data_IF_658378823669
#
_entry.id   IF_658378823669
#
_cell.length_a   1.000
_cell.length_b   1.000
_cell.length_c   1.000
_cell.angle_alpha   90.00
_cell.angle_beta   90.00
_cell.angle_gamma   90.00
#
_symmetry.space_group_name_H-M   'P 1'
#
loop_
_entity.id
_entity.type
_entity.pdbx_description
1 polymer ?
#
# COMPACT_ATOMS: atom_id res chain seq x y z
N UNK A 1 -13.03 -2.42 -64.77
CA UNK A 1 -13.22 -2.84 -63.31
C UNK A 1 -12.91 -3.92 -62.48
N UNK A 2 -11.54 -3.91 -62.83
CA UNK A 2 -10.85 -5.05 -61.57
C UNK A 2 -9.73 -4.84 -61.70
N UNK A 3 -8.88 -3.65 -62.08
CA UNK A 3 -7.73 -2.93 -61.37
C UNK A 3 -8.14 -2.04 -60.58
N UNK A 4 -8.73 -1.20 -60.48
CA UNK A 4 -9.18 -0.53 -58.88
C UNK A 4 -9.49 -1.22 -58.00
N UNK A 5 -9.77 -2.44 -57.86
CA UNK A 5 -10.16 -3.28 -56.50
C UNK A 5 -8.96 -3.83 -56.46
N UNK A 6 -7.85 -3.98 -56.95
CA UNK A 6 -6.74 -4.79 -56.51
C UNK A 6 -5.85 -3.23 -55.95
N UNK A 7 -5.23 -2.34 -56.45
CA UNK A 7 -5.26 -1.38 -55.41
C UNK A 7 -5.51 -1.07 -54.25
N UNK A 8 -6.38 -0.85 -54.54
CA UNK A 8 -7.41 -0.81 -52.96
C UNK A 8 -6.96 -1.73 -51.66
N UNK A 9 -7.09 -3.05 -51.92
CA UNK A 9 -6.07 -4.11 -51.25
C UNK A 9 -5.16 -4.06 -51.54
N UNK A 10 -4.03 -3.59 -52.17
CA UNK A 10 -2.64 -3.40 -51.31
C UNK A 10 -2.27 -2.14 -50.65
N UNK A 11 -3.37 -1.59 -50.38
CA UNK A 11 -2.97 0.34 -49.74
C UNK A 11 -3.75 -0.08 -48.40
N UNK A 12 -4.88 -1.14 -48.19
CA UNK A 12 -5.49 -1.50 -47.06
C UNK A 12 -4.24 -2.63 -46.27
N UNK A 13 -3.20 -3.40 -46.88
CA UNK A 13 -2.82 -4.28 -46.40
C UNK A 13 -1.60 -3.69 -45.95
N UNK A 14 -1.26 -2.63 -46.31
CA UNK A 14 -0.37 -1.73 -46.25
C UNK A 14 -0.23 -1.16 -44.62
N UNK A 15 -1.34 -0.68 -44.61
CA UNK A 15 -1.55 -0.05 -43.39
C UNK A 15 -1.87 -0.96 -42.12
N UNK A 16 -2.47 -2.48 -42.07
CA UNK A 16 -2.26 -3.09 -41.04
C UNK A 16 -0.90 -4.10 -40.86
N UNK A 17 0.01 -3.21 -41.45
CA UNK A 17 1.48 -3.93 -41.16
C UNK A 17 2.74 -3.10 -40.30
N UNK A 18 1.89 -1.71 -39.73
CA UNK A 18 2.30 -0.39 -39.01
C UNK A 18 2.16 -0.70 -37.97
N UNK A 19 1.11 -1.77 -37.40
CA UNK A 19 0.72 -1.46 -35.90
C UNK A 19 1.52 -2.79 -35.27
N UNK A 20 2.26 -2.84 -35.05
CA UNK A 20 3.04 -4.03 -34.38
C UNK A 20 4.50 -3.56 -34.36
N UNK A 21 4.87 -2.36 -34.48
CA UNK A 21 6.17 -2.04 -33.37
C UNK A 21 5.35 -1.45 -32.06
N UNK A 22 5.88 -1.75 -30.93
CA UNK A 22 5.77 -0.96 -29.58
C UNK A 22 4.95 -1.88 -28.25
N UNK A 23 5.49 -2.97 -27.94
CA UNK A 23 5.21 -3.61 -26.83
C UNK A 23 6.41 -4.72 -26.84
N UNK A 24 7.61 -3.85 -26.71
CA UNK A 24 8.85 -4.60 -26.09
C UNK A 24 8.99 -4.60 -24.60
N UNK A 25 8.35 -5.88 -24.61
CA UNK A 25 8.02 -6.60 -22.75
C UNK A 25 9.54 -6.75 -22.66
N UNK A 26 10.31 -5.63 -21.93
CA UNK A 26 11.48 -5.50 -21.53
C UNK A 26 11.62 -6.83 -20.54
N UNK A 27 12.16 -7.51 -20.96
CA UNK A 27 12.62 -9.18 -19.88
C UNK A 27 12.91 -8.44 -18.47
N UNK A 28 12.54 -8.93 -17.23
CA UNK A 28 12.01 -8.44 -16.54
C UNK A 28 13.52 -9.17 -15.30
N UNK A 29 14.90 -8.90 -15.47
CA UNK A 29 15.72 -9.84 -15.26
C UNK A 29 15.82 -9.71 -13.72
N UNK A 30 15.10 -10.13 -12.74
CA UNK A 30 14.94 -9.47 -11.26
C UNK A 30 15.64 -10.64 -10.61
N UNK A 31 16.75 -10.75 -10.52
CA UNK A 31 18.00 -11.40 -9.90
C UNK A 31 17.09 -11.73 -8.48
N UNK A 32 16.16 -11.34 -7.92
CA UNK A 32 16.02 -10.72 -6.34
C UNK A 32 14.26 -11.00 -6.29
N UNK A 33 13.70 -10.70 -7.32
CA UNK A 33 11.85 -10.52 -7.00
C UNK A 33 11.73 -8.95 -6.64
N UNK A 34 12.67 -8.23 -7.02
CA UNK A 34 12.09 -7.00 -6.74
C UNK A 34 11.80 -6.42 -8.48
N UNK A 35 10.80 -5.45 -8.29
CA UNK A 35 10.40 -4.89 -9.41
C UNK A 35 11.13 -3.93 -10.24
N UNK A 36 11.16 -4.04 -11.33
CA UNK A 36 12.48 -3.54 -12.22
C UNK A 36 11.93 -2.08 -12.02
N UNK A 37 12.53 -1.07 -11.16
CA UNK A 37 12.62 0.04 -11.07
C UNK A 37 13.25 0.96 -12.14
N UNK A 38 12.97 2.46 -12.71
CA UNK A 38 14.45 2.98 -12.84
C UNK A 38 15.55 3.05 -12.23
N UNK A 39 16.77 3.46 -12.73
CA UNK A 39 17.83 3.54 -11.88
C UNK A 39 18.16 5.21 -11.35
N UNK A 40 17.19 6.11 -11.61
CA UNK A 40 16.39 7.47 -11.16
C UNK A 40 15.26 7.16 -9.67
N UNK A 41 14.38 6.06 -9.79
CA UNK A 41 13.90 5.78 -8.50
C UNK A 41 14.34 4.96 -8.03
N UNK A 42 15.38 4.28 -7.89
CA UNK A 42 16.00 3.63 -6.92
C UNK A 42 16.88 4.76 -6.60
N UNK A 43 17.42 5.70 -7.13
CA UNK A 43 18.58 6.77 -6.35
C UNK A 43 17.68 7.44 -5.46
N UNK A 44 16.47 8.10 -6.04
CA UNK A 44 15.78 8.83 -5.13
C UNK A 44 14.87 8.07 -4.01
N UNK A 45 14.88 6.72 -4.44
CA UNK A 45 14.28 6.09 -3.19
C UNK A 45 15.37 5.58 -2.19
N UNK A 46 16.87 5.28 -2.22
CA UNK A 46 17.56 5.75 -1.41
C UNK A 46 17.80 6.89 -0.45
N UNK A 47 17.72 7.88 -1.49
CA UNK A 47 17.49 9.05 -0.56
C UNK A 47 16.81 9.57 0.63
N UNK A 48 15.57 9.25 -0.29
CA UNK A 48 14.23 9.44 0.34
C UNK A 48 13.92 8.17 1.89
N UNK A 49 14.48 7.24 1.62
CA UNK A 49 14.38 6.29 2.94
C UNK A 49 15.85 6.11 3.81
N UNK A 50 16.54 7.01 3.71
CA UNK A 50 18.01 7.35 4.55
C UNK A 50 17.40 8.18 5.78
N UNK A 51 16.07 8.83 5.44
CA UNK A 51 15.57 9.86 6.78
C UNK A 51 14.68 8.72 7.42
N UNK A 52 14.49 7.50 6.78
CA UNK A 52 14.06 6.78 8.32
C UNK A 52 14.92 5.94 8.86
N UNK A 53 14.51 5.66 9.60
CA UNK A 53 15.34 5.65 11.20
C UNK A 53 14.27 4.27 11.93
N UNK A 54 15.33 2.72 12.01
CA UNK A 54 14.59 2.25 12.45
C UNK A 54 14.70 1.77 14.37
N UNK A 55 14.17 1.46 15.48
CA UNK A 55 14.46 2.07 16.71
C UNK A 55 14.89 1.00 17.65
N UNK A 56 14.20 -0.33 16.62
CA UNK A 56 14.62 -1.45 17.73
C UNK A 56 13.93 -1.92 18.44
N UNK A 57 12.87 -1.45 18.59
CA UNK A 57 11.57 -1.53 19.43
C UNK A 57 10.50 -2.12 18.99
N UNK A 58 10.04 -2.02 17.52
CA UNK A 58 9.24 -2.11 16.44
C UNK A 58 8.72 -0.96 16.13
N UNK A 59 9.43 -0.02 16.14
CA UNK A 59 9.16 1.36 15.14
C UNK A 59 10.61 1.98 14.58
N UNK A 60 9.82 2.51 13.28
CA UNK A 60 10.79 3.46 12.29
C UNK A 60 9.95 4.66 12.42
N UNK A 61 11.51 5.34 12.57
CA UNK A 61 11.17 7.58 12.50
C UNK A 61 11.26 7.92 11.52
N UNK A 62 10.47 8.97 10.82
CA UNK A 62 10.63 9.42 10.02
C UNK A 62 10.77 11.00 9.87
N UNK A 63 12.42 11.51 10.21
CA UNK A 63 12.89 12.56 10.81
C UNK A 63 12.30 13.84 9.76
N UNK A 64 11.99 13.76 8.16
CA UNK A 64 11.26 15.04 8.08
C UNK A 64 10.13 14.83 8.05
N UNK A 65 8.62 14.17 8.44
CA UNK A 65 7.47 14.27 8.59
C UNK A 65 7.64 14.24 10.55
N UNK A 66 8.10 13.65 10.92
CA UNK A 66 8.30 13.76 12.50
C UNK A 66 7.55 12.86 12.76
N UNK A 67 6.71 11.84 12.09
CA UNK A 67 6.17 10.59 12.33
C UNK A 67 6.69 9.67 12.44
N UNK A 68 6.43 8.53 13.59
CA UNK A 68 6.83 7.26 13.92
C UNK A 68 5.83 6.25 13.20
N UNK A 69 6.30 5.43 12.78
CA UNK A 69 5.48 4.04 12.53
C UNK A 69 5.86 3.32 12.85
N UNK A 70 4.64 2.17 13.15
CA UNK A 70 4.72 1.10 13.29
C UNK A 70 5.32 0.28 11.89
N UNK A 71 6.69 -0.49 12.59
CA UNK A 71 7.88 -0.88 11.33
C UNK A 71 7.34 -2.21 10.53
N UNK A 72 6.30 -3.07 11.82
CA UNK A 72 5.42 -4.02 10.80
C UNK A 72 4.07 -3.93 10.16
N UNK A 73 3.21 -4.93 9.41
CA UNK A 73 2.10 -4.62 9.33
C UNK A 73 1.10 -4.80 10.60
N UNK A 74 0.08 -4.28 10.49
CA UNK A 74 -0.56 -4.69 11.62
C UNK A 74 -1.06 -6.10 11.90
N UNK A 75 -0.68 -6.31 12.83
CA UNK A 75 -1.17 -7.80 12.78
C UNK A 75 0.31 -8.60 13.13
N UNK A 76 1.33 -8.30 12.72
CA UNK A 76 3.17 -8.74 12.65
C UNK A 76 3.45 -8.51 13.98
N UNK A 77 4.29 -9.09 14.12
CA UNK A 77 5.18 -9.05 15.33
C UNK A 77 6.47 -8.32 15.16
N UNK A 78 6.99 -7.11 15.56
CA UNK A 78 8.58 -7.15 15.51
C UNK A 78 9.42 -8.36 16.26
N UNK A 79 10.37 -8.62 15.49
CA UNK A 79 11.63 -9.38 16.05
C UNK A 79 12.85 -9.11 15.94
N UNK A 80 14.29 -8.55 17.03
CA UNK A 80 15.21 -8.61 16.15
C UNK A 80 15.74 -7.19 17.10
N UNK A 81 16.42 -6.31 16.61
CA UNK A 81 17.46 -5.02 16.81
C UNK A 81 17.31 -3.76 15.48
N UNK A 82 17.67 -2.71 16.10
CA UNK A 82 17.82 -1.84 14.84
C UNK A 82 18.12 -2.06 13.61
N UNK A 83 19.34 -3.40 13.63
CA UNK A 83 20.21 -3.08 12.45
C UNK A 83 20.05 -4.66 11.83
N UNK A 84 18.88 -5.36 12.50
CA UNK A 84 19.12 -6.80 12.12
C UNK A 84 17.34 -7.31 12.74
N UNK A 85 16.53 -7.22 11.87
CA UNK A 85 15.31 -7.32 12.27
C UNK A 85 14.29 -7.98 11.33
N UNK A 86 13.27 -8.41 11.87
CA UNK A 86 12.01 -8.66 10.50
C UNK A 86 11.02 -8.86 11.34
N UNK A 87 9.85 -8.83 10.23
CA UNK A 87 8.48 -8.75 10.50
C UNK A 87 7.74 -10.34 10.33
N UNK A 88 7.03 -10.94 11.09
CA UNK A 88 6.27 -12.22 11.62
C UNK A 88 5.38 -12.06 13.16
N UNK A 89 4.67 -13.22 12.57
CA UNK A 89 3.45 -13.70 13.23
C UNK A 89 3.39 -14.55 14.48
N UNK A 90 2.94 -13.66 15.47
CA UNK A 90 3.05 -14.21 16.64
C UNK A 90 2.05 -15.55 16.58
N UNK A 91 1.42 -15.85 15.61
CA UNK A 91 0.50 -17.52 14.86
C UNK A 91 1.17 -17.87 14.20
N UNK A 92 2.26 -17.05 13.26
CA UNK A 92 2.80 -18.12 11.63
C UNK A 92 2.65 -19.23 12.28
N UNK A 93 1.59 -20.16 12.58
CA UNK A 93 1.53 -21.32 12.08
C UNK A 93 2.18 -22.09 10.49
N UNK A 94 2.57 -22.80 10.38
CA UNK A 94 3.02 -23.42 8.83
C UNK A 94 1.51 -23.68 7.93
N UNK A 95 0.83 -23.00 8.40
CA UNK A 95 -0.27 -23.13 7.82
C UNK A 95 -0.99 -21.72 7.20
N UNK A 96 -0.27 -20.37 7.78
CA UNK A 96 -0.62 -19.17 6.86
C UNK A 96 0.35 -18.85 6.46
N UNK A 97 1.34 -19.06 5.49
CA UNK A 97 2.88 -18.46 5.35
C UNK A 97 2.47 -16.96 4.31
N UNK A 98 1.37 -16.63 3.79
CA UNK A 98 1.17 -15.64 2.99
C UNK A 98 1.27 -14.85 3.38
N UNK A 99 0.71 -14.17 4.84
CA UNK A 99 1.01 -12.95 5.10
C UNK A 99 1.52 -12.54 6.34
N UNK A 100 2.81 -13.96 6.82
CA UNK A 100 3.66 -13.46 7.52
C UNK A 100 2.66 -13.15 9.17
N UNK A 101 1.54 -13.50 9.17
CA UNK A 101 0.60 -13.05 10.43
C UNK A 101 0.11 -11.61 10.72
N UNK A 102 0.99 -10.56 9.39
CA UNK A 102 -0.69 -9.89 9.27
C UNK A 102 -1.79 -9.49 9.02
N UNK A 103 -3.12 -9.22 9.76
CA UNK A 103 -4.45 -8.75 10.02
C UNK A 103 -4.95 -8.03 8.48
N UNK A 104 -5.69 -8.75 7.58
CA UNK A 104 -6.78 -8.04 6.52
C UNK A 104 -7.49 -7.53 8.31
N UNK A 105 -7.98 -6.19 8.08
CA UNK A 105 -8.97 -5.29 9.01
C UNK A 105 -10.02 -4.92 8.05
N UNK A 106 -11.12 -5.22 8.56
CA UNK A 106 -12.48 -4.21 8.11
C UNK A 106 -12.06 -2.93 8.30
N UNK A 107 -12.39 -1.96 7.38
CA UNK A 107 -12.11 -0.38 7.62
C UNK A 107 -13.63 -0.05 8.29
N UNK A 108 -14.93 -0.80 8.32
CA UNK A 108 -16.06 -0.07 9.12
C UNK A 108 -17.01 -1.22 8.59
N UNK A 109 -17.89 -1.55 10.12
CA UNK A 109 -18.74 -3.00 10.22
C UNK A 109 -19.56 -2.89 9.36
N UNK A 110 -20.09 -1.53 9.05
CA UNK A 110 -21.25 -1.53 7.97
C UNK A 110 -20.30 -0.13 6.59
N UNK A 111 -21.25 -0.60 5.27
CA UNK A 111 -21.15 0.72 4.63
C UNK A 111 -22.07 2.03 4.99
N UNK A 112 -21.56 2.52 5.82
CA UNK A 112 -22.52 3.68 6.29
C UNK A 112 -20.78 4.52 6.44
N UNK A 113 -21.33 5.79 7.35
CA UNK A 113 -20.28 6.98 7.63
C UNK A 113 -20.35 6.78 8.85
N UNK A 114 -20.65 6.01 9.54
CA UNK A 114 -21.13 5.53 11.22
C UNK A 114 -19.60 5.23 11.86
N UNK A 115 -18.59 5.23 11.28
CA UNK A 115 -17.06 4.58 11.70
C UNK A 115 -16.38 6.15 11.19
N UNK A 116 -16.73 7.17 10.77
CA UNK A 116 -16.00 8.30 10.06
C UNK A 116 -16.56 9.89 11.14
N UNK A 117 -15.42 10.19 11.07
CA UNK A 117 -16.17 12.11 11.41
C UNK A 117 -17.19 12.67 10.25
N UNK A 118 -17.50 13.80 11.49
CA UNK A 118 -18.93 14.36 10.54
C UNK A 118 -17.86 15.93 10.21
N UNK A 119 -17.25 15.54 9.06
CA UNK A 119 -16.57 16.71 8.14
C UNK A 119 -15.23 16.06 7.27
N UNK A 120 -15.25 17.60 6.90
CA UNK A 120 -14.00 17.81 5.72
C UNK A 120 -12.30 17.70 6.06
N UNK A 121 -11.51 16.64 6.39
CA UNK A 121 -12.01 15.25 5.52
C UNK A 121 -12.89 14.40 6.65
N UNK A 122 -13.35 12.82 6.03
CA UNK A 122 -14.01 12.59 6.47
C UNK A 122 -13.16 11.32 7.16
N UNK A 123 -12.64 11.11 8.10
CA UNK A 123 -10.92 10.23 8.70
C UNK A 123 -12.03 9.23 9.94
N UNK A 124 -11.55 8.06 9.73
CA UNK A 124 -12.20 6.98 10.68
C UNK A 124 -11.35 7.61 11.89
N UNK A 125 -12.78 6.97 13.45
CA UNK A 125 -12.54 7.03 14.29
C UNK A 125 -13.24 6.18 15.00
N UNK A 126 -13.21 6.28 16.17
CA UNK A 126 -13.38 4.86 17.28
C UNK A 126 -14.98 4.60 17.20
N UNK A 127 -15.96 5.24 16.31
CA UNK A 127 -17.11 4.67 16.00
C UNK A 127 -18.01 5.99 17.21
N UNK A 128 -19.12 6.18 16.77
CA UNK A 128 -20.13 6.59 17.62
C UNK A 128 -21.39 5.97 17.25
N UNK A 129 -21.24 4.29 16.31
CA UNK A 129 -22.55 3.86 16.18
C UNK A 129 -22.30 2.72 15.27
N UNK A 130 -20.19 2.77 15.05
CA UNK A 130 -20.06 1.44 14.52
C UNK A 130 -18.93 0.96 14.29
N UNK A 131 -18.80 -0.05 14.58
CA UNK A 131 -16.77 -0.46 14.86
C UNK A 131 -15.94 -0.36 13.77
N UNK A 132 -14.85 0.24 14.09
CA UNK A 132 -14.02 -0.05 12.37
C UNK A 132 -12.50 -0.83 13.26
N UNK A 133 -12.37 -1.86 13.12
CA UNK A 133 -11.40 -3.24 13.17
C UNK A 133 -10.10 -2.49 13.14
N UNK A 134 -10.10 -1.79 12.17
CA UNK A 134 -8.74 -1.12 11.33
C UNK A 134 -8.59 0.07 12.66
N UNK A 135 -8.91 1.03 12.77
CA UNK A 135 -9.11 1.88 13.78
C UNK A 135 -8.66 1.14 15.05
N UNK A 136 -9.28 0.26 15.51
CA UNK A 136 -9.50 0.00 17.32
C UNK A 136 -8.13 -1.10 17.16
N UNK A 137 -7.96 -1.75 15.82
CA UNK A 137 -6.54 -2.61 16.01
C UNK A 137 -5.20 -1.48 16.01
N UNK A 138 -5.61 -0.03 15.42
CA UNK A 138 -3.97 0.24 15.78
C UNK A 138 -4.20 1.22 17.57
N UNK A 139 -5.85 1.62 17.58
CA UNK A 139 -5.47 2.42 18.91
C UNK A 139 -5.49 1.44 20.18
N UNK A 140 -5.22 -0.04 19.90
CA UNK A 140 -5.32 -1.17 21.39
C UNK A 140 -3.58 -0.98 20.66
N UNK A 141 -3.09 -0.82 20.28
CA UNK A 141 -2.14 -1.35 19.83
C UNK A 141 -0.60 -0.86 20.98
N UNK A 142 -0.11 -1.91 21.68
CA UNK A 142 0.95 -1.35 22.88
C UNK A 142 2.41 -1.27 22.62
N UNK A 143 2.53 -1.46 21.07
CA UNK A 143 4.02 -1.17 20.54
C UNK A 143 4.52 -0.15 21.06
N UNK A 144 6.11 -0.47 21.44
CA UNK A 144 6.92 1.07 22.19
C UNK A 144 5.54 2.04 22.94
N UNK A 145 4.51 1.84 23.95
CA UNK A 145 4.46 2.39 24.63
C UNK A 145 2.41 3.02 23.85
N UNK A 146 2.57 2.63 22.76
CA UNK A 146 1.20 2.66 22.17
C UNK A 146 0.93 4.15 21.48
N UNK A 147 -0.48 4.65 21.70
CA UNK A 147 -0.70 5.34 20.66
C UNK A 147 -0.95 6.06 19.70
N UNK A 148 -1.06 4.59 18.97
CA UNK A 148 -1.10 4.55 17.36
C UNK A 148 -1.94 4.65 16.88
N UNK A 149 -2.32 5.45 15.99
CA UNK A 149 -3.60 5.83 14.63
C UNK A 149 -3.49 5.14 13.37
N UNK A 150 -4.36 4.93 12.87
CA UNK A 150 -4.21 4.62 11.40
C UNK A 150 -3.51 5.33 10.54
N UNK A 151 -2.53 5.27 9.28
CA UNK A 151 -2.17 6.47 8.62
C UNK A 151 -3.45 6.86 7.84
N UNK A 152 -2.93 8.14 7.76
CA UNK A 152 -4.12 8.51 6.49
C UNK A 152 -3.64 8.91 5.35
N UNK A 153 -4.67 9.04 4.01
CA UNK A 153 -4.00 9.01 2.93
C UNK A 153 -2.95 9.33 2.01
N UNK A 154 -2.77 10.71 3.01
CA UNK A 154 -1.63 11.23 2.48
C UNK A 154 -0.27 10.80 2.83
N UNK A 155 0.02 10.74 4.34
CA UNK A 155 0.75 9.93 4.95
C UNK A 155 1.38 8.41 4.26
N UNK A 156 0.31 7.72 4.19
CA UNK A 156 0.48 6.60 2.82
C UNK A 156 1.08 6.86 1.61
N UNK A 157 0.68 7.58 0.81
CA UNK A 157 1.03 8.06 -0.84
C UNK A 157 2.40 8.95 -0.22
N UNK A 158 2.92 9.15 0.65
CA UNK A 158 4.22 9.51 0.87
C UNK A 158 4.93 8.37 1.11
N UNK A 159 4.96 7.40 2.14
CA UNK A 159 5.66 6.50 2.10
C UNK A 159 5.66 5.27 1.08
N UNK A 160 4.75 5.71 -0.05
CA UNK A 160 5.02 4.56 -1.39
C UNK A 160 5.00 5.72 -2.27
N UNK A 161 5.92 6.84 -2.22
CA UNK A 161 6.04 7.89 -3.41
C UNK A 161 7.04 7.90 -3.69
N UNK A 162 8.47 7.21 -3.56
CA UNK A 162 9.41 6.90 -4.18
C UNK A 162 9.72 4.77 -4.61
N UNK A 163 10.38 4.62 -3.96
CA UNK A 163 10.63 3.09 -3.89
C UNK A 163 10.40 2.02 -3.52
N UNK A 164 9.54 1.34 -4.29
CA UNK A 164 9.10 0.06 -3.15
C UNK A 164 10.21 -1.12 -2.37
N UNK A 165 11.68 -1.20 -3.20
CA UNK A 165 12.83 -2.07 -2.95
C UNK A 165 13.17 -1.43 -1.93
N UNK A 166 13.55 0.23 -1.56
CA UNK A 166 14.13 0.59 -0.68
C UNK A 166 12.84 0.90 0.95
N UNK A 167 11.51 1.12 0.70
CA UNK A 167 11.17 0.98 1.83
C UNK A 167 11.18 -0.53 2.46
N UNK A 168 10.80 -1.60 1.52
CA UNK A 168 11.35 -2.85 2.41
C UNK A 168 12.31 -2.99 3.43
N UNK A 169 13.48 -2.34 2.80
CA UNK A 169 14.32 -2.66 3.71
C UNK A 169 14.30 -1.71 5.26
N UNK A 170 13.52 -1.03 5.23
CA UNK A 170 12.67 -0.14 6.39
C UNK A 170 11.52 -1.03 7.04
N UNK A 171 10.67 -1.32 6.18
CA UNK A 171 9.39 -2.44 6.93
C UNK A 171 9.48 -3.77 6.03
N UNK A 172 10.02 -4.80 6.73
CA UNK A 172 10.40 -6.04 6.26
C UNK A 172 8.83 -6.55 5.71
N UNK A 173 9.18 -7.80 5.65
CA UNK A 173 7.77 -8.69 4.85
C UNK A 173 6.35 -7.60 5.17
N UNK A 174 6.55 -6.92 4.46
CA UNK A 174 5.29 -5.48 3.29
C UNK A 174 4.31 -6.78 3.30
N UNK A 175 3.01 -6.86 3.13
CA UNK A 175 2.29 -7.90 2.78
C UNK A 175 1.56 -7.18 0.63
N UNK A 176 1.99 -7.95 -0.22
CA UNK A 176 2.07 -6.99 -1.26
C UNK A 176 0.20 -7.51 -1.87
N UNK A 177 -0.67 -6.43 -0.74
CA UNK A 177 -1.52 -6.06 -1.42
C UNK A 177 -1.89 -4.55 -0.96
N UNK A 178 -3.59 -4.10 -1.09
CA UNK A 178 -4.02 -2.58 -0.67
C UNK A 178 -3.96 -2.69 0.99
N UNK A 179 -3.43 -1.24 1.11
CA UNK A 179 -3.50 -1.08 2.96
C UNK A 179 -4.49 0.25 3.23
N UNK A 180 -5.30 -0.06 4.01
CA UNK A 180 -6.61 1.08 4.25
C UNK A 180 -5.95 2.35 4.90
N UNK A 181 -5.94 3.78 4.44
CA UNK A 181 -5.56 5.00 5.03
C UNK A 181 -7.20 5.11 6.21
N UNK A 182 -6.84 6.35 6.95
CA UNK A 182 -7.77 6.61 7.79
C UNK A 182 -8.83 7.06 7.16
N UNK A 183 -8.56 7.52 5.92
CA UNK A 183 -9.72 8.52 4.86
C UNK A 183 -10.43 7.96 4.09
N UNK A 184 -11.68 8.24 4.39
CA UNK A 184 -13.03 7.81 3.45
C UNK A 184 -12.63 8.23 2.30
N UNK A 185 -13.63 8.09 1.35
CA UNK A 185 -13.45 8.51 -0.45
C UNK A 185 -14.56 9.76 0.14
N UNK A 186 -14.04 11.00 0.12
CA UNK A 186 -14.75 12.09 0.18
C UNK A 186 -15.15 12.37 -1.34
N UNK A 187 -15.67 11.45 -2.04
CA UNK A 187 -15.97 12.26 -3.42
C UNK A 187 -17.56 11.00 -3.98
N UNK A 188 -17.35 10.21 -2.73
CA UNK A 188 -18.39 9.03 -2.52
C UNK A 188 -19.69 10.01 -1.86
N UNK A 189 -20.07 10.16 -2.53
CA UNK A 189 -22.12 10.80 -1.27
C UNK A 189 -22.48 9.99 -0.71
N UNK A 190 -22.46 8.78 -1.27
CA UNK A 190 -22.95 7.48 -0.67
C UNK A 190 -22.37 6.90 0.74
N UNK A 191 -20.98 7.15 0.80
CA UNK A 191 -20.30 7.27 2.30
C UNK A 191 -20.08 5.76 2.37
N UNK A 192 -19.68 4.82 1.04
CA UNK A 192 -19.60 3.37 1.45
C UNK A 192 -18.90 2.94 1.07
N UNK A 193 -17.97 3.87 0.63
CA UNK A 193 -16.07 3.64 0.51
C UNK A 193 -15.27 4.77 1.10
N UNK A 194 -13.55 3.92 1.37
CA UNK A 194 -12.74 4.52 1.88
C UNK A 194 -11.38 4.34 1.13
N UNK A 195 -10.22 5.34 1.44
CA UNK A 195 -8.93 5.53 0.27
C UNK A 195 -8.25 4.37 0.74
N UNK A 196 -7.79 3.42 -0.02
CA UNK A 196 -6.52 2.28 0.70
C UNK A 196 -5.56 3.23 -0.55
N UNK A 197 -4.06 2.27 -0.41
CA UNK A 197 -3.47 3.01 -1.17
C UNK A 197 -2.76 1.28 -1.31
N UNK A 198 -1.75 1.08 -2.42
CA UNK A 198 -1.34 -0.53 -3.04
C UNK A 198 0.04 -0.39 -2.30
N UNK A 199 0.72 -1.43 -1.62
CA UNK A 199 2.00 -1.56 -0.82
C UNK A 199 2.49 -2.93 -2.22
N UNK A 200 1.81 -3.02 -3.44
CA UNK A 200 1.86 -4.82 -4.01
C UNK A 200 3.02 -3.93 -5.24
N UNK A 201 3.82 -4.86 -5.62
CA UNK A 201 5.21 -4.84 -6.44
C UNK A 201 4.44 -4.49 -7.85
N UNK A 202 3.41 -4.57 -8.64
CA UNK A 202 3.10 -3.98 -10.08
C UNK A 202 2.35 -2.65 -9.98
N UNK A 203 2.25 -2.29 -8.66
CA UNK A 203 1.66 -0.97 -8.52
C UNK A 203 1.47 -0.05 -7.11
N UNK A 204 2.79 -0.07 -6.93
CA UNK A 204 3.17 0.41 -5.57
C UNK A 204 3.10 1.83 -5.61
N UNK A 205 2.04 2.45 -4.89
CA UNK A 205 1.74 3.76 -4.38
C UNK A 205 0.56 4.28 -5.33
N UNK A 206 -0.35 3.27 -5.98
CA UNK A 206 -1.31 3.65 -6.75
C UNK A 206 -2.62 3.62 -5.08
N UNK A 207 -3.58 4.73 -5.57
CA UNK A 207 -4.96 4.47 -4.90
C UNK A 207 -5.97 4.20 -5.37
N UNK A 208 -6.90 3.44 -4.55
CA UNK A 208 -8.33 3.00 -4.41
C UNK A 208 -8.85 3.06 -3.91
N UNK A 209 -10.22 3.11 -4.05
CA UNK A 209 -11.34 3.58 -3.25
C UNK A 209 -12.36 1.66 -3.32
N UNK A 210 -12.50 1.37 -2.29
CA UNK A 210 -12.89 0.65 -1.67
C UNK A 210 -14.11 0.07 -0.79
N UNK A 211 -14.98 -0.87 -0.66
CA UNK A 211 -16.34 -0.58 0.40
C UNK A 211 -15.69 -0.60 1.34
N UNK A 212 -16.26 -0.23 2.71
CA UNK A 212 -15.55 0.08 3.78
C UNK A 212 -15.79 -1.28 4.56
N UNK A 213 -16.60 -2.16 4.40
CA UNK A 213 -16.46 -3.91 4.62
C UNK A 213 -15.88 -4.73 3.90
N UNK A 214 -14.73 -4.49 3.28
CA UNK A 214 -13.90 -5.12 2.88
C UNK A 214 -12.77 -5.30 3.46
N UNK A 215 -12.19 -6.19 3.74
CA UNK A 215 -10.68 -6.42 4.52
C UNK A 215 -9.90 -6.21 3.64
N UNK A 216 -9.02 -5.19 4.00
CA UNK A 216 -7.62 -5.09 3.65
C UNK A 216 -6.67 -4.58 4.79
N UNK A 217 -4.77 -4.68 4.80
CA UNK A 217 -4.38 -4.39 5.53
C UNK A 217 -3.86 -2.75 6.36
N UNK A 218 -3.28 -2.54 7.34
CA UNK A 218 -2.93 -1.34 7.86
C UNK A 218 -2.04 -1.31 8.35
N UNK A 219 -1.34 0.01 7.95
CA UNK A 219 0.28 0.35 9.05
C UNK A 219 -0.59 1.33 9.73
N UNK A 220 0.34 1.27 11.01
CA UNK A 220 -0.14 2.51 11.73
C UNK A 220 0.73 3.39 11.97
N UNK A 221 0.85 4.33 12.73
CA UNK A 221 1.41 5.56 12.63
C UNK A 221 0.88 6.66 14.23
N UNK A 222 2.26 7.49 14.36
CA UNK A 222 2.23 8.31 15.43
C UNK A 222 2.76 9.74 15.67
#
# INVERSE_FOLDING_TARGET
>A
MRIFNFIKLIVFLSFALLSFVGCEEKIDHSRYGLASEDTSQLIAGAAFFENFTVNGDGTTTDSISGLTWKTCTQGQTFSGTASHYDCQGSAGSVTNPGTYGAKQLQYCSVNLESCNTLGIPQTLTAGSGASSEAYDSCASDGTAGGGWRVANFLELKYLSSNSRNFMILKFPNTIDDYYWSSTANEQDASGKTARAVSFSLSNFGDDESFTKITRYFVRCVR
#
